data_IF_428322177755
#
_entry.id   IF_428322177755
#
_cell.length_a   1.000
_cell.length_b   1.000
_cell.length_c   1.000
_cell.angle_alpha   90.00
_cell.angle_beta   90.00
_cell.angle_gamma   90.00
#
_symmetry.space_group_name_H-M   'P 1'
#
loop_
_entity.id
_entity.type
_entity.pdbx_description
1 polymer ?
#
# COMPACT_ATOMS: atom_id res chain seq x y z
N UNK A 1 5.17 6.36 2.77
CA UNK A 1 6.39 5.68 2.98
C UNK A 1 6.91 7.52 3.08
N UNK A 2 7.73 7.56 4.26
CA UNK A 2 7.92 9.47 4.92
C UNK A 2 8.84 9.28 3.69
N UNK A 3 9.06 10.44 2.88
CA UNK A 3 9.95 11.03 2.33
C UNK A 3 11.44 10.52 2.75
N UNK A 4 12.07 9.90 1.62
CA UNK A 4 13.62 10.05 2.64
C UNK A 4 14.08 11.28 2.38
N UNK A 5 14.93 11.68 4.05
CA UNK A 5 15.48 12.55 4.21
C UNK A 5 16.79 12.78 3.72
N UNK A 6 16.76 13.56 2.91
CA UNK A 6 17.88 13.65 1.97
C UNK A 6 19.23 14.56 2.62
N UNK A 7 20.41 14.28 2.59
CA UNK A 7 21.30 14.75 3.67
C UNK A 7 22.33 15.22 2.55
N UNK A 8 22.31 16.72 2.65
CA UNK A 8 23.53 17.58 1.47
C UNK A 8 24.29 18.04 2.26
N UNK A 9 25.61 17.76 1.91
CA UNK A 9 26.81 18.42 2.46
C UNK A 9 27.90 18.86 1.31
N UNK A 10 28.13 20.09 1.03
CA UNK A 10 29.27 20.23 -0.07
C UNK A 10 29.30 20.07 -0.94
N UNK A 11 27.91 20.43 -1.51
CA UNK A 11 27.17 19.77 -3.06
C UNK A 11 27.53 18.31 -2.97
N UNK A 12 27.32 17.35 -1.84
CA UNK A 12 27.26 15.99 -2.01
C UNK A 12 25.89 15.79 -1.46
N UNK A 13 25.22 14.47 -1.39
CA UNK A 13 24.55 13.79 -1.10
C UNK A 13 24.46 11.97 -1.26
N UNK A 14 24.01 11.60 0.37
CA UNK A 14 24.18 9.95 0.23
C UNK A 14 22.52 9.65 0.03
N UNK A 15 22.26 8.84 -1.11
CA UNK A 15 20.91 8.37 -0.98
C UNK A 15 21.06 6.72 -1.52
N UNK A 16 20.38 5.92 -0.83
CA UNK A 16 19.89 4.31 -0.78
C UNK A 16 22.08 3.65 -0.50
N UNK A 17 22.49 4.21 0.16
CA UNK A 17 24.01 3.85 0.71
C UNK A 17 24.76 4.19 -0.73
N UNK A 18 24.75 5.16 -1.88
CA UNK A 18 25.86 5.71 -2.83
C UNK A 18 25.66 7.43 -2.70
N UNK A 19 27.02 7.39 -3.36
CA UNK A 19 27.07 8.92 -2.71
C UNK A 19 27.56 9.70 -4.09
N UNK A 20 26.74 10.84 -4.39
CA UNK A 20 26.52 11.67 -5.69
C UNK A 20 26.73 13.07 -5.00
N UNK A 21 26.89 14.02 -6.36
CA UNK A 21 27.02 15.07 -6.11
C UNK A 21 25.28 15.95 -6.28
N UNK A 22 25.30 16.97 -6.15
CA UNK A 22 24.09 17.59 -5.82
C UNK A 22 23.12 18.06 -7.21
N UNK A 23 24.37 18.75 -7.81
CA UNK A 23 24.47 18.59 -9.53
C UNK A 23 24.54 17.40 -10.22
N UNK A 24 23.70 16.74 -10.88
CA UNK A 24 23.57 15.66 -12.06
C UNK A 24 23.14 14.27 -11.39
N UNK A 25 23.30 13.94 -9.81
CA UNK A 25 22.89 12.66 -9.07
C UNK A 25 24.09 12.09 -9.64
N UNK A 26 25.09 12.51 -10.01
CA UNK A 26 26.24 11.33 -10.48
C UNK A 26 26.89 10.73 -9.11
N UNK A 27 27.37 9.32 -9.51
CA UNK A 27 28.18 8.57 -8.48
C UNK A 27 29.82 8.88 -9.25
N UNK A 28 30.76 8.39 -8.39
CA UNK A 28 32.20 8.67 -9.05
C UNK A 28 32.16 7.51 -9.44
N UNK A 29 32.67 7.51 -10.82
CA UNK A 29 33.50 6.59 -11.90
C UNK A 29 34.94 6.29 -11.53
N UNK A 30 35.39 5.55 -11.63
CA UNK A 30 37.19 5.20 -10.96
C UNK A 30 37.87 5.59 -12.25
N UNK A 31 39.57 6.15 -12.20
CA UNK A 31 39.91 6.75 -12.68
C UNK A 31 40.13 6.03 -14.18
N UNK A 32 40.57 4.54 -13.86
CA UNK A 32 40.92 4.03 -14.51
C UNK A 32 39.68 3.50 -15.96
N UNK A 33 38.81 3.75 -15.27
CA UNK A 33 37.58 3.51 -16.44
C UNK A 33 37.29 4.48 -17.13
N UNK A 34 37.21 5.73 -16.16
CA UNK A 34 37.33 7.20 -16.77
C UNK A 34 38.15 7.36 -18.04
N UNK A 35 39.99 7.21 -18.00
CA UNK A 35 40.72 6.98 -18.72
C UNK A 35 40.06 6.10 -20.01
N UNK A 36 39.68 4.57 -19.47
CA UNK A 36 39.11 4.07 -20.92
C UNK A 36 37.76 4.71 -21.82
N UNK A 37 37.24 5.37 -20.78
CA UNK A 37 35.99 6.05 -21.63
C UNK A 37 36.62 7.06 -22.93
N UNK A 38 37.74 8.13 -21.77
CA UNK A 38 38.01 9.02 -22.81
C UNK A 38 38.65 9.43 -23.52
N UNK A 39 39.84 8.58 -23.06
CA UNK A 39 41.45 8.50 -23.90
C UNK A 39 41.59 7.11 -24.69
N UNK A 40 42.19 6.96 -25.57
CA UNK A 40 42.87 9.04 -25.87
C UNK A 40 41.88 9.77 -26.71
N UNK A 41 40.37 9.20 -27.57
CA UNK A 41 39.22 9.39 -28.39
C UNK A 41 38.34 8.83 -27.21
N UNK A 42 37.48 9.29 -27.16
CA UNK A 42 36.17 9.44 -26.60
C UNK A 42 35.04 8.02 -26.85
N UNK A 43 35.35 7.05 -26.00
CA UNK A 43 34.56 5.46 -26.75
C UNK A 43 32.95 5.83 -26.54
N UNK A 44 32.14 4.73 -27.41
CA UNK A 44 30.81 4.81 -27.17
C UNK A 44 30.28 4.79 -25.43
N UNK A 45 30.88 4.45 -24.73
CA UNK A 45 30.35 4.29 -23.44
C UNK A 45 30.69 6.09 -22.48
N UNK A 46 31.79 6.41 -22.99
CA UNK A 46 32.11 8.09 -22.54
C UNK A 46 30.90 8.84 -23.48
N UNK A 47 30.60 8.39 -25.02
CA UNK A 47 29.03 9.13 -25.45
C UNK A 47 27.69 9.35 -24.28
N UNK A 48 27.41 7.73 -24.52
CA UNK A 48 26.37 7.58 -23.58
C UNK A 48 26.28 7.90 -22.37
N UNK A 49 27.60 7.90 -21.53
CA UNK A 49 26.97 8.48 -20.43
C UNK A 49 27.00 10.13 -20.32
N UNK A 50 27.85 10.69 -21.43
CA UNK A 50 27.70 12.16 -21.33
C UNK A 50 26.22 12.34 -21.90
N UNK A 51 25.31 11.87 -22.55
CA UNK A 51 23.83 12.03 -23.40
C UNK A 51 23.09 11.86 -22.43
N UNK A 52 23.45 11.12 -21.54
CA UNK A 52 22.71 10.61 -20.02
C UNK A 52 22.08 11.63 -18.99
N UNK A 53 23.54 12.34 -19.04
CA UNK A 53 23.93 13.08 -17.94
C UNK A 53 24.84 14.42 -18.57
N UNK A 54 24.38 15.47 -18.54
CA UNK A 54 25.11 16.75 -18.91
C UNK A 54 25.95 17.25 -17.92
N UNK A 55 25.83 16.91 -17.01
CA UNK A 55 26.65 17.27 -15.56
C UNK A 55 27.55 16.04 -15.39
N UNK A 56 28.20 14.86 -16.23
CA UNK A 56 28.88 14.33 -15.65
C UNK A 56 29.78 14.64 -15.66
N UNK A 57 30.88 15.48 -16.65
CA UNK A 57 31.73 15.84 -16.34
C UNK A 57 32.86 16.53 -14.80
N UNK A 58 31.35 17.36 -14.52
CA UNK A 58 31.52 18.30 -13.72
C UNK A 58 31.59 17.49 -12.27
N UNK A 59 30.81 16.26 -12.36
CA UNK A 59 30.53 15.56 -11.19
C UNK A 59 32.00 14.45 -10.59
N UNK A 60 32.37 14.49 -11.62
CA UNK A 60 33.67 13.76 -11.85
C UNK A 60 34.81 14.83 -11.58
N UNK A 61 34.75 15.92 -11.96
CA UNK A 61 35.50 16.62 -11.18
C UNK A 61 35.50 17.29 -10.06
N UNK A 62 34.32 16.92 -9.74
CA UNK A 62 34.32 17.41 -7.98
C UNK A 62 34.16 15.92 -7.10
N UNK A 63 34.11 15.09 -7.91
CA UNK A 63 34.22 13.74 -7.00
C UNK A 63 35.87 13.79 -6.66
N UNK A 64 36.81 14.20 -7.84
CA UNK A 64 38.26 13.68 -7.39
C UNK A 64 39.07 15.36 -7.25
N UNK A 65 38.08 16.31 -6.39
CA UNK A 65 38.36 17.61 -5.56
C UNK A 65 39.14 18.71 -6.40
N UNK A 66 38.62 17.85 -7.91
CA UNK A 66 39.48 19.09 -9.13
C UNK A 66 38.77 20.15 -9.07
N UNK A 67 39.45 21.50 -8.23
CA UNK A 67 38.89 22.90 -8.86
C UNK A 67 38.93 23.11 -10.34
N UNK A 68 38.33 23.82 -10.90
CA UNK A 68 37.58 24.61 -11.81
C UNK A 68 36.68 25.88 -11.60
N UNK A 69 37.15 26.45 -12.71
CA UNK A 69 36.09 27.82 -13.19
C UNK A 69 35.15 27.48 -14.36
N UNK A 70 33.65 27.90 -14.54
CA UNK A 70 32.96 27.56 -15.65
C UNK A 70 32.94 28.02 -16.80
N UNK A 71 34.26 28.97 -16.85
CA UNK A 71 34.64 29.59 -18.08
C UNK A 71 35.71 28.35 -19.00
N UNK A 72 36.22 27.49 -18.02
CA UNK A 72 37.28 26.66 -18.64
C UNK A 72 36.55 25.39 -19.45
N UNK A 73 35.13 25.29 -19.23
CA UNK A 73 34.06 24.38 -19.99
C UNK A 73 33.78 25.19 -21.40
N UNK A 74 34.63 24.13 -21.86
CA UNK A 74 33.66 24.35 -23.72
C UNK A 74 32.91 23.29 -23.84
N UNK A 75 31.81 24.01 -24.14
CA UNK A 75 30.53 23.00 -24.71
C UNK A 75 30.95 21.86 -22.96
N UNK A 76 30.81 20.49 -23.58
CA UNK A 76 30.64 19.71 -22.24
C UNK A 76 31.88 19.59 -20.75
N UNK A 77 32.54 20.00 -21.60
CA UNK A 77 34.32 20.32 -20.55
C UNK A 77 35.03 18.96 -20.39
N UNK A 78 35.11 18.06 -22.05
CA UNK A 78 35.50 17.06 -22.01
C UNK A 78 36.68 16.83 -22.22
N UNK A 79 37.15 18.27 -23.02
CA UNK A 79 38.64 18.62 -22.80
C UNK A 79 39.27 18.84 -21.92
N UNK A 80 38.82 19.34 -21.19
CA UNK A 80 39.31 19.62 -19.51
C UNK A 80 38.91 18.21 -18.66
N UNK A 81 38.52 17.45 -18.67
CA UNK A 81 38.37 16.04 -18.52
C UNK A 81 39.80 15.14 -19.11
N UNK A 82 39.55 15.08 -20.58
CA UNK A 82 40.97 14.20 -20.69
C UNK A 82 42.52 14.97 -20.43
N UNK A 83 42.51 16.58 -19.90
CA UNK A 83 43.80 16.97 -19.73
C UNK A 83 43.93 16.42 -17.81
N UNK A 84 43.02 16.36 -17.22
CA UNK A 84 42.91 15.90 -15.82
C UNK A 84 43.67 14.17 -15.69
N UNK A 85 43.00 13.51 -16.82
CA UNK A 85 43.00 11.99 -16.72
C UNK A 85 44.39 12.12 -17.46
N UNK A 86 45.04 12.78 -18.29
CA UNK A 86 46.32 12.40 -19.06
C UNK A 86 47.40 12.38 -18.06
N UNK A 87 46.68 14.12 -16.94
CA UNK A 87 47.74 14.23 -15.54
C UNK A 87 47.92 13.42 -14.35
N UNK A 88 46.71 12.47 -14.39
CA UNK A 88 46.64 11.28 -13.37
C UNK A 88 45.79 12.03 -11.95
N UNK A 89 45.40 12.90 -12.31
CA UNK A 89 44.70 14.10 -11.48
C UNK A 89 43.47 13.16 -10.71
N UNK A 90 43.19 12.36 -11.58
CA UNK A 90 42.05 11.06 -11.28
C UNK A 90 42.10 9.88 -10.62
N UNK A 91 43.26 9.51 -10.60
CA UNK A 91 44.14 8.37 -10.02
C UNK A 91 43.40 8.06 -8.31
N UNK A 92 43.49 9.32 -8.05
CA UNK A 92 43.51 9.45 -6.44
C UNK A 92 42.19 10.27 -5.64
N UNK A 93 41.21 9.68 -5.20
CA UNK A 93 40.02 10.62 -4.19
C UNK A 93 40.99 11.09 -3.42
N UNK A 94 40.99 12.75 -3.38
CA UNK A 94 41.03 13.33 -2.19
C UNK A 94 40.82 12.80 -0.81
N UNK A 95 41.47 12.67 0.29
CA UNK A 95 40.54 11.91 1.78
C UNK A 95 39.66 12.70 2.41
N UNK A 96 39.51 14.21 2.30
CA UNK A 96 38.48 15.03 2.39
C UNK A 96 36.60 14.41 1.80
N UNK A 97 37.16 14.03 0.69
CA UNK A 97 36.21 13.12 -0.05
C UNK A 97 35.79 12.39 0.21
N UNK A 98 36.73 11.31 0.57
CA UNK A 98 36.51 9.98 1.21
C UNK A 98 35.51 10.21 3.13
N UNK A 99 36.14 11.14 4.24
CA UNK A 99 35.63 11.45 5.25
C UNK A 99 34.24 11.74 5.09
N UNK A 100 34.04 12.84 3.63
CA UNK A 100 32.73 13.26 3.44
C UNK A 100 31.59 12.11 2.92
N UNK A 101 32.26 11.13 2.28
CA UNK A 101 31.45 9.87 1.89
C UNK A 101 30.86 9.33 3.11
N UNK A 102 32.19 9.05 3.83
CA UNK A 102 31.61 8.06 5.29
C UNK A 102 30.91 8.71 6.05
N UNK A 103 30.82 10.39 6.26
CA UNK A 103 29.71 11.11 6.81
C UNK A 103 28.50 10.84 6.16
N UNK A 104 28.37 11.39 5.24
CA UNK A 104 27.13 11.38 4.50
C UNK A 104 26.07 9.77 4.59
N UNK A 105 27.06 8.87 4.83
CA UNK A 105 26.71 7.40 4.31
C UNK A 105 26.28 7.12 5.77
N UNK A 106 27.20 7.58 7.01
CA UNK A 106 26.59 7.17 8.42
C UNK A 106 25.43 8.03 8.87
N UNK A 107 25.20 8.87 8.33
CA UNK A 107 24.15 10.12 9.04
C UNK A 107 22.85 9.31 8.29
N UNK A 108 22.98 9.31 6.75
CA UNK A 108 21.95 8.55 6.21
C UNK A 108 21.70 6.77 7.24
N UNK A 109 22.67 6.16 7.13
CA UNK A 109 22.16 4.95 8.11
C UNK A 109 21.59 5.09 9.42
N UNK A 110 21.63 6.45 9.74
CA UNK A 110 21.40 6.40 11.05
C UNK A 110 20.16 6.98 11.14
N UNK A 111 19.12 7.16 9.87
CA UNK A 111 17.67 7.69 9.64
C UNK A 111 16.94 6.47 9.25
N UNK A 112 17.66 5.19 9.03
CA UNK A 112 17.20 4.10 8.74
C UNK A 112 16.53 3.19 10.11
N UNK A 113 15.72 2.50 9.67
CA UNK A 113 14.85 1.50 10.78
C UNK A 113 15.85 0.34 10.48
N UNK A 114 15.96 -0.45 11.47
CA UNK A 114 16.19 -1.88 11.19
C UNK A 114 15.01 -2.61 10.11
N UNK A 115 14.04 -2.31 9.68
CA UNK A 115 13.07 -2.91 8.44
C UNK A 115 13.57 -2.30 7.67
N UNK A 116 14.07 -1.37 7.23
CA UNK A 116 14.64 -0.33 6.00
C UNK A 116 15.74 -1.08 5.70
N UNK A 117 16.94 -2.20 7.03
CA UNK A 117 18.29 -2.16 6.35
C UNK A 117 18.32 -3.83 5.81
N UNK A 118 17.28 -4.64 5.89
CA UNK A 118 17.27 -5.81 5.98
C UNK A 118 17.53 -6.35 4.26
N UNK A 119 17.78 -5.96 3.92
CA UNK A 119 17.91 -6.18 2.18
C UNK A 119 19.80 -5.86 1.84
N UNK A 120 20.47 -5.55 2.72
CA UNK A 120 21.73 -5.37 2.67
C UNK A 120 22.59 -5.26 4.31
N UNK A 121 22.70 -6.46 4.10
CA UNK A 121 23.86 -7.29 5.44
C UNK A 121 23.78 -6.22 5.92
N UNK A 122 25.71 -5.42 5.56
CA UNK A 122 26.79 -4.98 5.03
C UNK A 122 26.29 -3.48 6.35
N UNK A 123 25.06 -2.90 5.42
CA UNK A 123 24.47 -1.85 5.93
C UNK A 123 24.15 -1.66 7.84
N UNK A 124 23.65 -3.05 7.83
CA UNK A 124 23.29 -3.26 9.36
C UNK A 124 24.45 -3.13 10.15
N UNK A 125 25.47 -4.37 9.34
CA UNK A 125 26.92 -4.46 10.30
C UNK A 125 27.46 -3.14 10.39
N UNK A 126 27.62 -2.30 9.32
CA UNK A 126 28.39 -0.98 9.62
C UNK A 126 27.74 -0.14 10.51
N UNK A 127 26.21 -0.51 10.58
CA UNK A 127 25.12 0.68 11.70
C UNK A 127 25.80 0.35 13.13
N UNK A 128 25.56 -0.95 13.06
CA UNK A 128 25.30 -1.63 14.74
C UNK A 128 26.84 -1.99 15.38
N UNK A 129 27.54 -2.70 14.41
CA UNK A 129 28.74 -3.26 14.88
C UNK A 129 29.84 -3.39 14.37
N UNK A 130 30.08 -2.62 13.49
CA UNK A 130 31.18 -2.25 12.98
C UNK A 130 32.14 -0.79 13.24
N UNK A 131 33.44 -0.55 13.07
CA UNK A 131 34.05 0.63 13.32
C UNK A 131 33.56 1.68 12.00
N UNK A 132 33.09 2.73 12.04
CA UNK A 132 33.63 3.07 10.49
C UNK A 132 35.09 3.58 9.80
N UNK A 133 35.94 3.71 10.86
CA UNK A 133 37.16 4.18 10.62
C UNK A 133 37.99 2.70 9.55
N UNK A 134 37.59 1.08 10.25
CA UNK A 134 38.28 0.25 9.20
C UNK A 134 37.61 -0.90 9.65
N UNK A 135 35.82 -0.56 9.58
CA UNK A 135 35.48 -2.16 9.61
C UNK A 135 34.96 -3.17 10.38
N UNK A 136 36.38 -2.99 11.64
CA UNK A 136 36.49 -3.60 12.81
C UNK A 136 35.57 -3.84 13.34
N UNK A 137 35.17 -5.36 13.95
CA UNK A 137 33.97 -5.23 15.02
C UNK A 137 34.34 -4.32 16.60
N UNK A 138 33.35 -3.61 16.52
CA UNK A 138 32.92 -2.83 17.86
C UNK A 138 31.68 -3.18 19.13
N UNK A 139 32.05 -3.97 19.96
CA UNK A 139 31.37 -4.20 20.89
C UNK A 139 30.88 -3.08 21.89
N UNK A 140 31.32 -1.55 21.85
CA UNK A 140 30.90 -0.24 22.15
C UNK A 140 29.84 0.43 21.76
N UNK A 141 29.97 0.08 20.31
CA UNK A 141 28.51 0.79 19.65
C UNK A 141 27.10 0.70 19.77
N UNK A 142 27.08 -0.80 20.17
CA UNK A 142 25.86 -1.39 20.30
C UNK A 142 25.61 -2.32 21.37
N UNK A 143 25.21 -1.91 22.83
CA UNK A 143 25.13 -2.36 24.03
C UNK A 143 24.22 -3.70 24.20
N UNK A 144 23.09 -3.81 23.32
CA UNK A 144 21.86 -4.13 23.02
C UNK A 144 21.48 -5.34 22.10
N UNK A 145 20.57 -6.49 22.31
CA UNK A 145 20.73 -7.01 21.20
C UNK A 145 19.58 -6.29 19.81
N UNK A 146 20.15 -6.38 18.80
CA UNK A 146 19.66 -5.56 18.29
C UNK A 146 18.78 -6.94 16.96
N UNK A 147 17.22 -6.39 16.99
CA UNK A 147 16.57 -7.30 15.67
C UNK A 147 16.22 -7.32 14.76
N UNK A 148 16.80 -7.84 13.14
CA UNK A 148 16.16 -7.55 12.24
C UNK A 148 15.27 -8.31 11.35
N UNK A 149 13.97 -7.78 11.36
CA UNK A 149 12.95 -8.38 10.48
C UNK A 149 12.93 -8.20 9.42
N UNK A 150 12.55 -9.21 9.10
CA UNK A 150 12.58 -10.00 7.48
C UNK A 150 10.65 -10.73 7.23
N UNK A 151 10.23 -10.36 6.04
CA UNK A 151 9.05 -11.41 5.94
C UNK A 151 9.08 -12.47 6.02
N UNK A 152 7.92 -13.57 6.53
CA UNK A 152 8.01 -15.02 7.15
C UNK A 152 8.66 -15.73 5.75
N UNK A 153 8.48 -15.29 4.35
CA UNK A 153 8.90 -16.00 3.37
C UNK A 153 10.40 -15.65 2.66
N UNK A 154 11.53 -14.82 3.45
CA UNK A 154 12.66 -14.23 3.37
C UNK A 154 13.26 -15.03 3.05
N UNK A 155 13.87 -16.32 3.39
CA UNK A 155 14.71 -16.93 4.05
C UNK A 155 16.22 -16.93 2.89
N UNK A 156 16.08 -16.31 2.15
CA UNK A 156 17.37 -16.56 1.08
C UNK A 156 18.18 -14.77 1.76
N UNK A 157 17.18 -14.36 2.53
CA UNK A 157 17.62 -12.74 3.37
C UNK A 157 18.20 -12.95 4.38
N UNK A 158 17.36 -13.81 4.83
CA UNK A 158 17.85 -14.25 6.42
C UNK A 158 18.80 -14.88 6.31
N UNK A 159 19.31 -15.86 5.53
CA UNK A 159 20.49 -16.67 5.35
C UNK A 159 21.47 -16.17 5.15
N UNK A 160 21.49 -15.01 4.53
CA UNK A 160 22.89 -13.94 3.86
C UNK A 160 22.95 -13.17 5.15
N UNK A 161 22.04 -12.21 6.16
CA UNK A 161 22.20 -12.07 7.11
C UNK A 161 23.17 -12.71 8.37
N UNK A 162 22.50 -13.75 8.13
CA UNK A 162 23.31 -14.88 9.35
C UNK A 162 24.61 -15.07 9.11
N UNK A 163 25.11 -15.57 7.69
CA UNK A 163 26.41 -15.54 6.93
C UNK A 163 27.02 -14.35 7.23
N UNK A 164 26.78 -12.96 6.92
CA UNK A 164 27.07 -11.59 7.21
C UNK A 164 27.55 -11.53 8.59
N UNK A 165 26.75 -11.81 9.48
CA UNK A 165 27.12 -11.73 11.06
C UNK A 165 27.93 -12.59 11.50
N UNK A 166 27.61 -14.15 11.08
CA UNK A 166 28.87 -14.94 11.81
C UNK A 166 30.09 -15.07 11.13
N UNK A 167 30.77 -13.51 10.01
CA UNK A 167 32.20 -13.09 9.78
C UNK A 167 32.58 -12.04 10.74
N UNK A 168 31.56 -11.80 11.57
CA UNK A 168 32.16 -10.64 12.32
C UNK A 168 32.82 -11.53 13.40
N UNK A 169 33.82 -10.99 14.09
CA UNK A 169 34.59 -11.79 14.79
C UNK A 169 33.59 -11.53 16.66
N UNK A 170 33.68 -12.35 17.46
CA UNK A 170 32.64 -12.30 18.59
C UNK A 170 31.17 -11.80 18.61
N UNK A 171 31.14 -11.33 17.30
CA UNK A 171 29.27 -11.28 16.83
C UNK A 171 28.41 -12.26 17.42
N UNK A 172 27.54 -12.28 18.73
CA UNK A 172 26.68 -13.70 18.01
C UNK A 172 25.08 -13.12 17.20
N UNK A 173 24.71 -14.47 16.64
CA UNK A 173 23.53 -14.25 16.17
C UNK A 173 22.54 -15.33 16.24
N UNK A 174 21.50 -15.07 16.16
CA UNK A 174 20.19 -16.37 16.66
C UNK A 174 19.08 -16.02 15.69
N UNK A 175 18.41 -16.94 14.96
CA UNK A 175 17.11 -16.80 14.39
C UNK A 175 15.67 -17.25 14.94
N UNK A 176 14.66 -16.48 14.72
CA UNK A 176 13.42 -17.15 15.43
C UNK A 176 12.50 -16.49 14.10
N UNK A 177 11.64 -17.32 14.18
CA UNK A 177 10.35 -17.36 13.42
C UNK A 177 9.23 -16.86 13.95
N UNK A 178 8.76 -15.43 13.92
CA UNK A 178 7.39 -15.65 14.55
C UNK A 178 5.83 -15.67 13.79
N UNK A 179 5.16 -15.18 14.35
CA UNK A 179 3.76 -14.97 13.23
C UNK A 179 3.59 -14.58 12.26
N UNK A 180 4.31 -13.00 12.53
CA UNK A 180 4.08 -11.90 10.97
C UNK A 180 5.91 -12.01 10.59
N UNK A 181 6.74 -11.95 11.32
CA UNK A 181 8.11 -11.88 10.76
C UNK A 181 9.23 -13.15 10.86
N UNK A 182 10.38 -13.31 10.64
CA UNK A 182 11.48 -13.99 10.06
C UNK A 182 12.19 -13.19 10.92
N UNK A 183 12.97 -13.29 12.26
CA UNK A 183 14.34 -12.20 12.44
C UNK A 183 15.30 -12.87 12.91
N UNK A 184 16.08 -12.02 12.78
CA UNK A 184 17.94 -12.78 12.82
C UNK A 184 18.02 -11.53 14.25
N UNK A 185 18.46 -12.07 15.42
CA UNK A 185 18.88 -11.24 16.49
C UNK A 185 20.40 -11.23 16.61
N UNK A 186 21.12 -10.46 16.58
CA UNK A 186 22.56 -10.19 17.00
C UNK A 186 22.89 -9.32 18.08
N UNK A 187 24.17 -9.38 18.69
CA UNK A 187 24.21 -8.83 19.86
C UNK A 187 25.77 -9.31 20.40
N UNK A 188 26.43 -8.82 21.18
CA UNK A 188 28.13 -9.18 21.62
C UNK A 188 28.09 -10.33 22.78
N UNK A 189 26.34 -10.82 23.10
CA UNK A 189 25.62 -11.54 24.58
C UNK A 189 25.13 -12.81 24.12
N UNK A 190 25.84 -13.77 23.59
CA UNK A 190 25.52 -15.33 23.00
C UNK A 190 23.98 -15.10 24.12
N UNK A 191 23.94 -15.53 25.05
CA UNK A 191 22.41 -15.25 26.29
C UNK A 191 21.91 -14.38 26.03
N UNK A 192 22.44 -13.34 26.11
CA UNK A 192 20.96 -12.15 25.34
C UNK A 192 20.57 -12.56 24.01
N UNK A 193 21.77 -12.59 23.13
CA UNK A 193 20.47 -13.27 21.87
C UNK A 193 20.18 -14.46 21.30
N UNK A 194 20.16 -15.49 22.48
CA UNK A 194 19.28 -16.85 22.62
C UNK A 194 18.34 -16.32 23.31
N UNK A 195 17.81 -15.84 24.47
CA UNK A 195 16.79 -15.15 24.99
C UNK A 195 15.76 -14.33 24.32
N UNK A 196 16.86 -12.95 23.54
CA UNK A 196 15.80 -12.24 22.38
C UNK A 196 15.23 -12.76 21.30
N UNK A 197 15.84 -14.41 20.66
CA UNK A 197 15.46 -15.37 19.72
C UNK A 197 14.10 -15.77 20.30
N UNK A 198 14.68 -16.79 21.39
CA UNK A 198 13.22 -17.83 22.04
C UNK A 198 12.35 -16.73 22.60
N UNK A 199 12.38 -15.79 23.13
CA UNK A 199 11.23 -14.93 23.21
C UNK A 199 10.25 -14.08 22.32
N UNK A 200 10.85 -14.03 21.19
CA UNK A 200 9.87 -13.24 19.79
C UNK A 200 8.92 -13.78 19.48
N UNK A 201 8.49 -15.64 18.68
CA UNK A 201 7.48 -15.99 18.83
C UNK A 201 6.33 -15.52 19.97
N UNK A 202 6.71 -15.36 21.03
CA UNK A 202 5.32 -15.86 22.22
C UNK A 202 5.09 -14.21 22.42
N UNK A 203 6.30 -13.47 22.16
CA UNK A 203 6.12 -11.60 22.37
C UNK A 203 5.17 -11.31 21.23
N UNK A 204 5.56 -11.59 19.93
CA UNK A 204 4.95 -11.65 19.12
C UNK A 204 3.73 -11.58 18.61
N UNK A 205 2.98 -12.89 19.08
CA UNK A 205 1.68 -13.72 19.13
C UNK A 205 1.30 -12.93 20.27
N UNK A 206 1.72 -12.51 21.71
CA UNK A 206 0.80 -11.54 22.73
C UNK A 206 0.98 -10.38 21.91
N UNK A 207 1.38 -9.52 20.73
CA UNK A 207 1.40 -8.46 20.95
C UNK A 207 0.32 -8.42 19.25
N UNK A 208 0.06 -9.24 18.85
CA UNK A 208 -0.82 -9.49 17.71
C UNK A 208 -2.45 -9.67 18.52
N UNK A 209 -2.07 -10.63 19.51
CA UNK A 209 -3.69 -10.57 20.39
C UNK A 209 -4.20 -8.66 21.29
N UNK A 210 -3.05 -8.33 21.38
CA UNK A 210 -3.03 -6.78 21.73
C UNK A 210 -3.32 -5.98 21.07
N UNK A 211 -2.96 -6.25 19.57
CA UNK A 211 -3.49 -5.32 18.54
C UNK A 211 -5.11 -5.62 18.14
N UNK A 212 -4.89 -7.17 17.90
CA UNK A 212 -6.71 -7.34 17.62
C UNK A 212 -7.81 -6.84 18.72
N UNK A 213 -6.93 -7.16 20.18
CA UNK A 213 -8.22 -6.54 21.61
C UNK A 213 -7.98 -4.86 21.27
N UNK A 214 -7.50 -4.21 21.24
CA UNK A 214 -7.41 -2.42 20.64
C UNK A 214 -8.49 -2.27 19.62
N UNK A 215 -8.23 -3.06 18.30
CA UNK A 215 -8.85 -3.02 17.03
C UNK A 215 -10.21 -2.93 17.37
N UNK A 216 -10.79 -4.41 18.20
CA UNK A 216 -12.16 -4.85 18.69
C UNK A 216 -12.35 -3.61 19.60
N UNK A 217 -11.65 -2.45 20.55
CA UNK A 217 -12.16 -1.75 21.32
C UNK A 217 -12.37 -0.47 20.98
N UNK A 218 -11.64 -0.32 19.75
CA UNK A 218 -11.89 0.73 19.14
C UNK A 218 -13.35 0.71 18.01
N UNK A 219 -13.26 -0.67 17.25
CA UNK A 219 -14.61 -0.64 16.50
C UNK A 219 -15.59 -0.49 17.42
N UNK A 220 -15.86 -1.22 18.46
CA UNK A 220 -16.60 -0.99 19.85
C UNK A 220 -17.01 0.45 20.14
N UNK A 221 -15.89 1.10 20.52
CA UNK A 221 -15.82 2.46 20.33
C UNK A 221 -16.62 3.62 19.47
N UNK A 222 -16.58 3.77 18.45
CA UNK A 222 -17.18 3.67 17.13
C UNK A 222 -18.08 3.56 16.81
N UNK A 223 -18.67 2.53 17.12
CA UNK A 223 -20.33 2.10 17.35
C UNK A 223 -21.34 2.65 18.15
N UNK A 224 -20.75 2.76 19.40
CA UNK A 224 -21.17 3.19 20.54
C UNK A 224 -21.50 4.55 20.55
N UNK A 225 -20.03 5.67 20.17
CA UNK A 225 -20.33 6.62 19.88
C UNK A 225 -21.57 7.39 18.97
N UNK A 226 -21.55 6.44 17.65
CA UNK A 226 -22.42 6.54 16.76
C UNK A 226 -24.17 6.49 17.21
N UNK A 227 -24.27 5.21 17.99
CA UNK A 227 -25.26 4.88 18.69
C UNK A 227 -25.71 5.97 19.87
N UNK A 228 -25.00 6.72 20.63
CA UNK A 228 -25.07 7.69 21.07
C UNK A 228 -25.38 9.30 20.55
N UNK A 229 -24.71 9.38 19.27
CA UNK A 229 -24.94 10.31 18.64
C UNK A 229 -26.48 10.30 17.77
N UNK A 230 -26.80 9.27 17.41
CA UNK A 230 -28.07 9.02 17.01
C UNK A 230 -29.43 8.85 17.86
N UNK A 231 -28.81 8.98 19.19
CA UNK A 231 -30.27 9.19 19.89
C UNK A 231 -30.28 10.67 20.47
N UNK A 232 -29.33 11.28 20.42
CA UNK A 232 -29.21 12.60 20.25
C UNK A 232 -29.84 13.48 19.65
N UNK A 233 -30.58 13.05 18.08
CA UNK A 233 -30.67 13.63 17.33
C UNK A 233 -32.20 13.12 17.05
N UNK A 234 -32.69 12.16 17.74
CA UNK A 234 -34.01 11.87 18.10
C UNK A 234 -34.70 12.70 18.57
N UNK A 235 -35.33 13.45 17.79
CA UNK A 235 -36.86 14.42 17.78
C UNK A 235 -37.45 13.49 18.10
N UNK A 236 -38.86 13.21 19.15
CA UNK A 236 -40.25 12.38 19.05
C UNK A 236 -40.78 12.89 17.86
N UNK A 237 -40.69 14.31 17.63
CA UNK A 237 -41.98 15.20 16.86
C UNK A 237 -41.41 15.23 15.98
N UNK A 238 -40.60 14.81 14.98
CA UNK A 238 -39.41 14.86 13.87
C UNK A 238 -39.33 13.71 13.27
N UNK A 239 -40.16 12.22 13.42
CA UNK A 239 -39.88 11.33 12.95
C UNK A 239 -38.93 10.77 11.11
N UNK A 240 -37.66 11.35 11.44
CA UNK A 240 -36.87 10.43 10.09
C UNK A 240 -36.80 8.97 10.12
N UNK A 241 -37.39 8.64 8.88
CA UNK A 241 -37.05 7.21 8.52
C UNK A 241 -35.63 7.19 8.43
N UNK A 242 -35.73 5.87 9.33
CA UNK A 242 -34.25 5.30 9.44
C UNK A 242 -33.88 4.83 7.82
N UNK A 243 -32.70 5.07 7.71
CA UNK A 243 -32.03 3.93 6.54
C UNK A 243 -31.22 3.11 6.60
N UNK A 244 -31.05 2.05 5.96
CA UNK A 244 -29.68 1.62 5.86
C UNK A 244 -28.61 2.31 5.24
N UNK A 245 -28.63 3.21 4.28
CA UNK A 245 -27.09 3.61 4.24
C UNK A 245 -26.55 4.29 5.18
N UNK A 246 -25.15 4.07 4.99
CA UNK A 246 -23.90 4.87 5.80
C UNK A 246 -22.84 4.03 5.62
N UNK A 247 -21.94 3.64 6.60
CA UNK A 247 -20.41 2.94 6.43
C UNK A 247 -20.96 2.21 7.45
N UNK A 248 -20.38 0.52 7.81
CA UNK A 248 -20.43 -0.01 8.29
C UNK A 248 -18.79 -1.03 8.63
N UNK A 249 -18.17 -1.11 9.98
CA UNK A 249 -17.06 -2.17 10.22
C UNK A 249 -17.83 -3.47 10.30
N UNK A 250 -17.21 -4.38 9.52
CA UNK A 250 -17.04 -6.20 9.51
C UNK A 250 -16.64 -6.72 10.74
N UNK A 251 -16.95 -7.71 10.89
CA UNK A 251 -16.27 -8.98 11.35
C UNK A 251 -16.55 -10.41 10.88
N UNK A 252 -15.79 -10.93 10.34
CA UNK A 252 -15.92 -11.98 9.77
C UNK A 252 -15.23 -12.96 10.53
N UNK A 253 -15.78 -14.24 11.18
CA UNK A 253 -14.52 -14.69 12.17
C UNK A 253 -14.22 -15.52 11.04
N UNK A 254 -14.75 -16.21 9.88
CA UNK A 254 -13.63 -17.09 9.15
C UNK A 254 -12.71 -16.55 8.27
N UNK A 255 -12.35 -15.05 7.95
CA UNK A 255 -11.49 -14.29 7.20
C UNK A 255 -11.05 -14.08 8.62
N UNK A 256 -11.14 -13.58 9.16
CA UNK A 256 -10.02 -13.09 10.64
C UNK A 256 -9.37 -14.66 11.17
N UNK A 257 -9.72 -15.81 10.82
CA UNK A 257 -9.30 -17.33 11.34
C UNK A 257 -8.20 -17.55 10.48
N UNK A 258 -8.36 -17.50 9.14
CA UNK A 258 -7.91 -18.14 8.02
C UNK A 258 -6.69 -16.84 7.80
N UNK A 259 -6.48 -15.76 7.66
CA UNK A 259 -6.24 -14.14 7.08
C UNK A 259 -5.64 -13.55 8.45
N UNK A 260 -5.24 -13.93 9.71
CA UNK A 260 -4.71 -13.42 10.71
C UNK A 260 -3.88 -12.02 10.76
N UNK A 261 -3.67 -11.99 8.98
CA UNK A 261 -2.54 -10.94 9.53
C UNK A 261 -3.24 -9.57 8.50
N UNK A 262 -4.12 -9.60 8.40
CA UNK A 262 -5.30 -8.18 7.30
C UNK A 262 -4.89 -7.68 7.78
N UNK A 263 -4.05 -6.24 7.07
CA UNK A 263 -3.77 -4.78 7.50
C UNK A 263 -4.79 -3.99 8.21
N UNK A 264 -5.80 -4.30 7.08
CA UNK A 264 -7.18 -3.33 7.23
C UNK A 264 -8.69 -3.32 7.63
N UNK A 265 -9.22 -2.61 7.75
CA UNK A 265 -10.62 -3.00 8.79
C UNK A 265 -11.57 -3.47 7.34
N UNK A 266 -12.27 -4.50 7.47
CA UNK A 266 -13.38 -4.75 6.25
C UNK A 266 -14.36 -3.48 6.41
N UNK A 267 -14.98 -3.18 5.82
CA UNK A 267 -15.93 -2.57 5.76
C UNK A 267 -17.09 -3.09 4.84
N UNK A 268 -18.05 -2.44 4.77
CA UNK A 268 -19.22 -1.82 4.21
C UNK A 268 -19.87 -0.71 3.89
N UNK A 269 -19.94 -0.67 2.96
CA UNK A 269 -20.65 1.17 2.60
C UNK A 269 -21.69 0.98 1.83
N UNK A 270 -22.84 1.14 1.99
CA UNK A 270 -24.55 0.82 1.79
C UNK A 270 -24.61 2.67 1.35
N UNK A 271 -24.74 2.52 0.19
CA UNK A 271 -26.01 3.79 -0.83
C UNK A 271 -27.05 3.16 -1.32
N UNK A 272 -27.81 4.26 -1.33
CA UNK A 272 -29.35 4.45 -2.22
C UNK A 272 -28.98 4.46 -3.51
N UNK A 273 -29.79 4.06 -4.09
CA UNK A 273 -30.20 4.00 -5.62
C UNK A 273 -31.34 4.48 -5.99
N UNK A 274 -31.37 5.25 -7.42
CA UNK A 274 -32.44 5.73 -7.62
C UNK A 274 -34.08 4.81 -7.62
N UNK A 275 -33.98 3.97 -7.42
CA UNK A 275 -34.95 2.50 -7.24
C UNK A 275 -34.96 2.63 -5.65
N UNK A 276 -36.53 3.03 -5.10
CA UNK A 276 -36.64 2.44 -4.11
C UNK A 276 -36.77 1.45 -3.39
N UNK A 277 -35.86 1.13 -2.32
CA UNK A 277 -36.13 -0.28 -1.84
C UNK A 277 -34.53 -0.83 -2.20
N UNK A 278 -33.90 -0.58 -2.91
CA UNK A 278 -33.13 -1.14 -3.21
C UNK A 278 -31.53 -0.26 -3.37
N UNK A 279 -30.55 -1.07 -2.24
CA UNK A 279 -29.66 -0.64 -2.91
C UNK A 279 -28.18 -1.00 -2.86
N UNK A 280 -27.19 -0.19 -3.17
CA UNK A 280 -25.88 -0.94 -3.27
C UNK A 280 -25.18 -0.85 -2.27
N UNK A 281 -24.16 -1.82 -2.23
CA UNK A 281 -23.19 -1.32 -1.58
C UNK A 281 -21.51 -1.59 -1.85
N UNK A 282 -20.76 -0.96 -1.19
CA UNK A 282 -19.24 -1.71 -1.75
C UNK A 282 -18.92 -2.37 -0.52
N UNK A 283 -17.97 -2.75 -0.38
CA UNK A 283 -17.31 -3.72 0.19
C UNK A 283 -16.07 -4.21 0.42
N UNK A 284 -15.29 -4.08 1.15
CA UNK A 284 -13.28 -4.54 1.07
C UNK A 284 -13.25 -5.61 2.59
N UNK A 285 -13.47 -6.87 2.39
CA UNK A 285 -13.06 -7.69 3.23
C UNK A 285 -11.53 -8.25 3.19
N UNK A 286 -10.40 -7.36 2.64
CA UNK A 286 -9.31 -7.61 2.32
C UNK A 286 -8.69 -8.57 1.40
N UNK A 287 -9.10 -9.69 1.45
CA UNK A 287 -9.00 -11.23 0.63
C UNK A 287 -10.08 -10.84 -0.53
N UNK A 288 -11.16 -10.22 -0.21
CA UNK A 288 -12.30 -10.13 -1.39
C UNK A 288 -12.84 -8.99 -1.09
N UNK A 289 -12.98 -8.35 -2.26
CA UNK A 289 -14.13 -6.88 -2.64
C UNK A 289 -14.68 -7.07 -3.20
N UNK A 290 -15.54 -6.09 -3.90
CA UNK A 290 -16.89 -6.29 -4.85
C UNK A 290 -18.00 -5.31 -4.74
N UNK A 291 -19.26 -5.66 -4.80
CA UNK A 291 -20.47 -4.89 -4.68
C UNK A 291 -21.39 -6.05 -5.23
N UNK A 292 -22.71 -5.52 -3.74
CA UNK A 292 -23.88 -5.71 -3.21
C UNK A 292 -24.92 -5.05 -3.35
N UNK A 293 -26.08 -6.08 -4.17
CA UNK A 293 -27.58 -4.99 -4.60
C UNK A 293 -27.99 -5.81 -3.74
N UNK A 294 -29.11 -4.66 -2.84
CA UNK A 294 -29.97 -5.22 -1.37
C UNK A 294 -31.10 -4.84 -1.91
N UNK A 295 -32.16 -5.75 -1.94
CA UNK A 295 -33.23 -5.88 -2.21
C UNK A 295 -34.34 -6.37 -0.98
N UNK A 296 -35.69 -5.39 -0.59
CA UNK A 296 -36.54 -6.33 0.31
C UNK A 296 -37.78 -6.46 -0.63
N UNK A 297 -37.51 -6.53 -1.85
CA UNK A 297 -38.33 -7.54 -2.61
C UNK A 297 -37.15 -8.13 -3.62
N UNK A 298 -37.43 -9.87 -3.88
CA UNK A 298 -36.69 -10.11 -4.58
C UNK A 298 -37.01 -10.20 -5.73
N UNK A 299 -38.33 -10.09 -6.45
CA UNK A 299 -38.65 -9.60 -7.96
C UNK A 299 -38.02 -8.34 -8.19
N UNK A 300 -37.92 -7.35 -7.86
CA UNK A 300 -37.19 -6.28 -7.87
C UNK A 300 -35.80 -6.35 -7.96
N UNK A 301 -35.81 -7.03 -7.27
CA UNK A 301 -34.10 -7.27 -7.21
C UNK A 301 -33.42 -7.82 -8.13
N UNK A 302 -33.65 -8.91 -8.39
CA UNK A 302 -33.81 -9.23 -9.92
C UNK A 302 -33.67 -8.66 -10.85
N UNK A 303 -35.15 -7.57 -11.48
CA UNK A 303 -35.11 -7.26 -12.35
C UNK A 303 -34.11 -5.89 -12.33
N UNK A 304 -33.72 -5.56 -11.02
CA UNK A 304 -32.43 -4.54 -11.45
C UNK A 304 -31.41 -4.71 -11.45
N UNK A 305 -31.07 -5.61 -11.16
CA UNK A 305 -29.87 -7.04 -11.53
C UNK A 305 -29.95 -7.10 -13.09
N UNK A 306 -30.68 -7.23 -13.72
CA UNK A 306 -31.16 -8.02 -14.98
C UNK A 306 -30.75 -6.40 -15.71
N UNK A 307 -31.28 -5.32 -15.55
CA UNK A 307 -31.52 -4.36 -16.19
C UNK A 307 -30.32 -3.55 -16.45
N UNK A 308 -29.17 -3.79 -15.08
CA UNK A 308 -27.95 -3.22 -15.11
C UNK A 308 -26.91 -4.38 -15.26
N UNK A 309 -26.80 -5.62 -16.03
CA UNK A 309 -26.49 -6.93 -16.08
C UNK A 309 -26.13 -6.61 -17.80
N UNK A 310 -25.13 -5.51 -18.08
CA UNK A 310 -24.69 -4.97 -19.94
C UNK A 310 -25.30 -5.66 -20.45
N UNK A 311 -25.94 -5.78 -21.79
CA UNK A 311 -26.21 -6.36 -22.42
C UNK A 311 -24.45 -6.64 -23.54
N UNK A 312 -24.24 -7.68 -23.07
CA UNK A 312 -23.32 -8.49 -23.54
C UNK A 312 -23.34 -8.32 -25.00
N UNK A 313 -22.51 -7.92 -25.45
CA UNK A 313 -22.30 -7.66 -27.00
C UNK A 313 -21.98 -9.18 -27.83
N UNK A 314 -22.50 -9.82 -28.36
CA UNK A 314 -22.20 -11.46 -28.77
C UNK A 314 -22.50 -10.67 -30.12
N UNK A 315 -21.19 -10.45 -30.35
CA UNK A 315 -20.52 -10.46 -31.71
C UNK A 315 -21.56 -11.02 -33.09
N UNK A 316 -22.17 -9.57 -33.77
CA UNK A 316 -22.76 -9.99 -34.35
C UNK A 316 -21.92 -8.55 -35.44
N UNK A 317 -21.12 -10.06 -35.99
CA UNK A 317 -20.57 -9.64 -37.44
C UNK A 317 -21.28 -9.38 -38.59
N UNK A 318 -21.95 -8.45 -39.10
CA UNK A 318 -21.89 -7.83 -40.61
C UNK A 318 -21.22 -6.85 -41.05
N UNK A 319 -21.33 -6.42 -41.91
CA UNK A 319 -20.04 -5.25 -42.38
C UNK A 319 -21.45 -4.46 -43.26
N UNK A 320 -20.70 -3.47 -43.71
CA UNK A 320 -21.01 -2.26 -44.47
C UNK A 320 -21.78 -0.94 -44.55
N UNK A 321 -20.87 0.12 -43.93
CA UNK A 321 -20.69 1.52 -44.93
C UNK A 321 -21.46 2.65 -44.60
N UNK A 322 -21.08 3.26 -44.08
CA UNK A 322 -21.48 4.77 -44.31
C UNK A 322 -22.45 6.02 -44.59
N UNK A 323 -23.12 6.46 -43.59
CA UNK A 323 -23.19 7.87 -43.84
C UNK A 323 -23.43 8.88 -42.23
N UNK A 324 -22.38 9.96 -42.39
CA UNK A 324 -22.73 10.75 -41.58
C UNK A 324 -23.59 11.61 -42.36
N UNK A 325 -24.41 12.14 -40.96
CA UNK A 325 -25.13 13.88 -40.47
C UNK A 325 -25.47 13.88 -39.51
N UNK A 326 -25.79 15.51 -38.62
CA UNK A 326 -26.14 15.46 -37.50
C UNK A 326 -27.23 16.22 -37.35
N UNK A 327 -27.85 16.30 -35.54
CA UNK A 327 -28.38 16.54 -34.99
C UNK A 327 -29.47 17.49 -35.13
N UNK A 328 -30.65 17.17 -34.93
CA UNK A 328 -31.77 18.38 -35.19
C UNK A 328 -32.73 17.67 -33.82
N UNK A 329 -32.63 18.76 -32.82
CA UNK A 329 -33.73 18.95 -31.98
C UNK A 329 -34.85 19.51 -32.71
N UNK A 330 -36.22 18.77 -32.10
CA UNK A 330 -37.08 19.28 -31.94
C UNK A 330 -38.06 18.13 -31.09
N UNK A 331 -38.79 19.21 -30.26
CA UNK A 331 -39.99 18.95 -29.58
C UNK A 331 -41.36 18.12 -30.06
N UNK A 332 -42.02 17.39 -29.22
CA UNK A 332 -43.47 17.04 -28.90
C UNK A 332 -43.77 16.16 -28.01
N UNK A 333 -44.75 16.22 -26.75
CA UNK A 333 -46.11 17.15 -27.34
C UNK A 333 -46.40 16.81 -25.40
N UNK A 334 -47.01 17.99 -24.95
CA UNK A 334 -47.52 18.32 -24.21
C UNK A 334 -49.10 17.71 -24.85
N UNK A 335 -49.72 16.98 -23.93
CA UNK A 335 -51.08 16.48 -23.80
C UNK A 335 -52.28 16.46 -22.23
N UNK A 336 -52.62 17.40 -22.24
CA UNK A 336 -53.61 17.51 -21.17
C UNK A 336 -54.31 16.29 -20.37
N UNK A 337 -54.87 16.78 -19.38
CA UNK A 337 -54.93 15.59 -18.56
C UNK A 337 -56.61 14.99 -19.03
N UNK A 338 -56.79 13.73 -18.11
CA UNK A 338 -57.91 13.20 -17.87
C UNK A 338 -58.07 12.64 -16.96
N UNK A 339 -59.34 13.10 -16.11
CA UNK A 339 -59.84 12.31 -14.81
C UNK A 339 -60.17 11.26 -15.20
N UNK A 340 -59.70 9.93 -13.90
CA UNK A 340 -60.28 9.19 -13.88
C UNK A 340 -60.19 8.58 -12.39
N UNK A 341 -61.03 9.03 -11.35
CA UNK A 341 -60.47 8.36 -10.31
C UNK A 341 -60.93 7.11 -10.20
N UNK A 342 -59.55 6.43 -9.16
CA UNK A 342 -60.22 5.22 -8.59
C UNK A 342 -59.26 5.56 -7.13
N UNK A 343 -60.04 4.61 -6.40
CA UNK A 343 -59.79 5.51 -4.98
C UNK A 343 -58.42 4.10 -4.75
N UNK A 344 -57.32 4.76 -4.25
CA UNK A 344 -55.81 4.46 -3.83
C UNK A 344 -56.43 3.80 -2.32
N UNK A 345 -56.50 2.49 -2.02
CA UNK A 345 -56.51 2.08 -0.78
C UNK A 345 -55.55 2.65 -0.63
N UNK A 346 -55.37 2.59 1.11
CA UNK A 346 -54.22 3.38 1.91
C UNK A 346 -53.41 2.35 2.26
N UNK A 347 -52.45 2.17 1.51
CA UNK A 347 -50.76 1.74 1.80
C UNK A 347 -50.50 1.05 3.45
N UNK A 348 -51.21 0.57 3.89
CA UNK A 348 -51.23 0.66 5.49
C UNK A 348 -49.91 -0.02 5.23
N UNK A 349 -48.94 1.20 6.31
CA UNK A 349 -47.62 1.70 6.69
C UNK A 349 -47.05 0.28 6.99
N UNK A 350 -46.25 0.20 6.05
CA UNK A 350 -45.46 -1.13 5.71
C UNK A 350 -44.43 -0.63 6.51
N UNK A 351 -43.98 -2.12 7.81
CA UNK A 351 -42.92 -1.73 8.26
C UNK A 351 -42.06 -2.41 7.51
N UNK A 352 -40.98 -1.23 7.69
CA UNK A 352 -39.75 -1.49 6.47
C UNK A 352 -39.03 -2.80 6.74
N UNK A 353 -38.85 -3.49 5.97
CA UNK A 353 -38.16 -4.89 5.88
C UNK A 353 -37.11 -5.06 6.82
N UNK A 354 -36.50 -5.53 7.86
CA UNK A 354 -35.48 -5.73 8.19
C UNK A 354 -34.06 -6.97 7.75
N UNK A 355 -35.05 -7.81 6.60
CA UNK A 355 -34.54 -8.60 5.84
C UNK A 355 -34.07 -8.46 4.02
N UNK A 356 -33.61 -8.07 3.90
CA UNK A 356 -32.76 -8.03 2.49
C UNK A 356 -32.38 -9.18 1.89
N UNK A 357 -32.52 -9.04 0.52
CA UNK A 357 -32.23 -10.28 -0.35
C UNK A 357 -30.73 -9.82 -1.00
N UNK A 358 -30.00 -10.34 -1.30
CA UNK A 358 -28.76 -9.41 -1.86
C UNK A 358 -28.58 -10.25 -3.29
N UNK A 359 -27.82 -9.63 -3.87
CA UNK A 359 -26.69 -10.07 -5.27
C UNK A 359 -25.31 -9.33 -4.72
N UNK A 360 -24.35 -10.77 -4.72
CA UNK A 360 -22.96 -10.19 -4.65
C UNK A 360 -22.08 -10.21 -5.77
N UNK A 361 -21.50 -9.54 -6.71
CA UNK A 361 -19.99 -9.61 -7.50
C UNK A 361 -18.83 -9.21 -6.52
N UNK A 362 -17.84 -10.08 -7.18
CA UNK A 362 -16.56 -9.74 -6.64
C UNK A 362 -15.57 -10.66 -6.88
N UNK A 363 -14.06 -10.02 -7.02
CA UNK A 363 -13.03 -10.29 -7.24
C UNK A 363 -12.34 -10.91 -6.11
N UNK A 364 -11.49 -12.37 -6.00
CA UNK A 364 -10.53 -12.52 -4.93
C UNK A 364 -8.87 -11.66 -5.42
N UNK A 365 -8.61 -11.16 -4.14
CA UNK A 365 -7.37 -10.63 -4.27
C UNK A 365 -5.92 -11.25 -4.09
N UNK A 366 -6.03 -12.55 -4.05
CA UNK A 366 -5.26 -13.41 -3.86
C UNK A 366 -4.61 -14.23 -5.55
N UNK A 367 -5.60 -14.10 -6.42
CA UNK A 367 -5.60 -14.44 -7.69
C UNK A 367 -6.07 -13.45 -8.88
N UNK A 368 -6.10 -13.18 -9.87
CA UNK A 368 -6.15 -12.56 -11.13
C UNK A 368 -7.92 -13.10 -11.30
N UNK A 369 -8.57 -14.02 -10.94
CA UNK A 369 -9.72 -14.97 -11.62
C UNK A 369 -10.93 -14.15 -11.00
N UNK A 370 -11.64 -12.97 -11.87
CA UNK A 370 -12.92 -12.38 -11.50
C UNK A 370 -13.87 -13.92 -11.55
N UNK A 371 -14.25 -13.61 -10.63
CA UNK A 371 -15.83 -14.96 -10.65
C UNK A 371 -16.78 -13.99 -11.61
N UNK A 372 -17.43 -14.28 -12.83
CA UNK A 372 -18.33 -13.49 -13.43
C UNK A 372 -19.75 -13.76 -12.85
N UNK A 373 -19.93 -15.15 -12.14
CA UNK A 373 -21.89 -15.89 -11.95
C UNK A 373 -21.96 -14.49 -10.61
N UNK A 374 -23.01 -13.87 -11.12
CA UNK A 374 -23.54 -13.51 -9.42
C UNK A 374 -23.63 -14.00 -8.11
N UNK A 375 -23.77 -13.92 -6.99
CA UNK A 375 -24.33 -15.03 -5.94
C UNK A 375 -25.15 -14.65 -4.95
N UNK A 376 -26.20 -15.41 -4.88
CA UNK A 376 -27.35 -14.86 -3.84
C UNK A 376 -26.63 -15.15 -2.51
N UNK A 377 -27.45 -13.73 -1.77
CA UNK A 377 -27.46 -14.20 0.28
C UNK A 377 -28.65 -13.34 0.91
N UNK A 378 -28.43 -13.37 2.02
CA UNK A 378 -29.29 -12.22 2.49
C UNK A 378 -28.52 -11.55 3.66
N UNK A 379 -29.31 -10.38 4.08
CA UNK A 379 -28.61 -9.41 5.03
C UNK A 379 -30.07 -9.28 5.92
N UNK A 380 -29.72 -9.28 7.06
CA UNK A 380 -30.72 -9.37 8.50
C UNK A 380 -30.49 -8.21 9.31
N UNK A 381 -30.89 -7.12 9.27
CA UNK A 381 -30.68 -5.91 10.96
C UNK A 381 -31.68 -6.57 11.50
N UNK A 382 -30.19 -6.50 12.84
CA UNK A 382 -31.00 -6.98 14.31
C UNK A 382 -31.63 -6.01 15.46
N UNK A 383 -31.54 -4.76 14.39
CA UNK A 383 -32.31 -3.50 14.99
C UNK A 383 -33.30 -2.14 14.16
N UNK A 384 -34.40 -1.87 14.80
CA UNK A 384 -34.71 -1.01 13.78
C UNK A 384 -34.09 0.43 13.63
N UNK A 385 -33.10 0.76 14.26
CA UNK A 385 -32.30 1.65 13.57
C UNK A 385 -31.49 1.13 12.38
N UNK A 386 -31.36 0.07 11.77
CA UNK A 386 -30.71 -0.59 10.69
C UNK A 386 -28.74 -0.22 11.55
N UNK A 387 -28.88 -0.19 12.99
CA UNK A 387 -27.19 0.50 12.88
C UNK A 387 -26.31 -0.85 13.32
N UNK A 388 -27.49 -2.31 13.19
CA UNK A 388 -26.14 -3.54 13.24
C UNK A 388 -27.38 -5.08 12.19
N UNK A 389 -26.36 -5.18 11.50
CA UNK A 389 -26.90 -6.18 10.78
C UNK A 389 -26.04 -7.36 10.86
N UNK A 390 -26.57 -8.56 10.41
CA UNK A 390 -25.53 -9.92 10.18
C UNK A 390 -26.34 -10.14 8.48
N UNK A 391 -24.92 -10.44 7.99
CA UNK A 391 -25.15 -10.72 6.40
C UNK A 391 -24.49 -12.62 6.04
N UNK A 392 -25.26 -12.86 5.39
CA UNK A 392 -25.30 -14.68 5.18
C UNK A 392 -25.17 -14.56 3.54
N UNK A 393 -23.77 -15.03 2.89
CA UNK A 393 -23.53 -14.97 1.25
C UNK A 393 -22.67 -16.22 0.97
N UNK A 394 -22.23 -17.00 -0.31
CA UNK A 394 -21.28 -17.25 -0.62
C UNK A 394 -19.87 -16.88 -1.11
N UNK A 395 -18.73 -16.43 -0.32
CA UNK A 395 -17.64 -15.61 -0.93
C UNK A 395 -16.51 -16.34 -1.80
N UNK A 396 -16.18 -16.37 -2.96
CA UNK A 396 -15.03 -16.66 -3.76
C UNK A 396 -13.97 -16.48 -2.91
N UNK A 397 -13.29 -17.69 -2.71
CA UNK A 397 -11.60 -17.85 -1.88
C UNK A 397 -11.82 -18.85 -0.34
N UNK A 398 -12.98 -17.68 -0.01
CA UNK A 398 -13.32 -18.09 1.73
C UNK A 398 -14.49 -19.00 1.87
N UNK A 399 -15.51 -19.51 0.81
CA UNK A 399 -15.75 -20.39 1.08
C UNK A 399 -17.66 -20.17 1.33
N UNK A 400 -18.12 -21.38 1.26
CA UNK A 400 -20.17 -21.11 1.52
C UNK A 400 -20.46 -20.79 2.66
N UNK A 401 -21.94 -20.42 3.00
CA UNK A 401 -22.48 -19.87 3.49
C UNK A 401 -21.94 -19.11 4.80
N UNK A 402 -20.85 -17.92 4.62
CA UNK A 402 -20.37 -17.00 5.16
C UNK A 402 -20.88 -16.22 5.51
N UNK A 403 -21.28 -16.36 7.20
CA UNK A 403 -21.85 -15.24 7.85
C UNK A 403 -20.29 -14.04 8.35
N UNK A 404 -21.14 -12.88 8.32
CA UNK A 404 -20.58 -11.81 8.86
C UNK A 404 -21.76 -11.40 9.33
N UNK A 405 -21.19 -10.04 10.99
CA UNK A 405 -21.77 -9.19 11.33
C UNK A 405 -21.46 -7.74 10.77
N UNK A 406 -22.09 -6.69 10.58
CA UNK A 406 -21.69 -5.17 10.30
C UNK A 406 -22.45 -4.22 11.56
N UNK A 407 -21.74 -3.50 11.65
CA UNK A 407 -21.95 -2.23 12.46
C UNK A 407 -21.98 -1.19 12.04
N UNK A 408 -22.87 0.03 12.38
CA UNK A 408 -22.92 1.13 11.59
C UNK A 408 -22.15 2.12 12.67
N UNK A 409 -21.29 3.14 11.91
CA UNK A 409 -20.50 3.67 12.33
C UNK A 409 -20.78 5.50 11.65
N UNK A 410 -21.18 5.45 10.35
CA UNK A 410 -21.47 6.59 9.74
C UNK A 410 -22.55 6.70 9.09
N UNK A 411 -23.79 7.55 9.38
CA UNK A 411 -25.17 8.14 8.13
C UNK A 411 -24.43 8.30 6.75
N UNK A 412 -22.89 8.68 6.70
CA UNK A 412 -22.56 9.29 5.71
C UNK A 412 -21.85 7.55 4.64
N UNK A 413 -22.07 7.44 3.56
CA UNK A 413 -20.62 6.12 3.02
C UNK A 413 -19.55 7.19 2.51
N UNK A 414 -18.60 5.91 2.94
CA UNK A 414 -17.30 7.13 3.08
C UNK A 414 -16.65 6.86 1.40
N UNK A 415 -16.99 5.53 0.42
CA UNK A 415 -16.15 5.21 -0.41
C UNK A 415 -16.70 5.70 -1.51
N UNK A 416 -15.88 5.66 -2.65
CA UNK A 416 -16.11 5.90 -4.25
C UNK A 416 -16.77 4.80 -4.73
N UNK A 417 -18.00 4.60 -4.95
CA UNK A 417 -19.21 3.50 -5.38
C UNK A 417 -18.44 3.04 -6.41
N UNK A 418 -17.95 1.76 -6.57
CA UNK A 418 -17.60 0.68 -7.67
C UNK A 418 -19.20 0.57 -8.17
N UNK A 419 -18.92 0.84 -9.46
CA UNK A 419 -20.06 0.20 -10.21
C UNK A 419 -20.45 -1.20 -10.94
N UNK A 420 -21.67 -1.46 -10.64
CA UNK A 420 -22.10 -3.07 -10.61
C UNK A 420 -21.19 -3.44 -12.02
N UNK A 421 -21.02 -2.79 -13.28
CA UNK A 421 -20.51 -3.27 -14.27
C UNK A 421 -18.49 -3.30 -14.03
N UNK A 422 -18.09 -2.72 -12.75
CA UNK A 422 -16.58 -2.98 -12.49
C UNK A 422 -16.65 -4.42 -11.58
#
# INVERSE_FOLDING_TARGET
MAPDQIIIRDDFFCRKGRFYTLRGQVERVDGATLRRMFLPVRNRDGMDVMRANPHFVRSQLQHYGIRFHECEFTGHGTLLLKKVLREGMCDVVPERILTLQDELHREWLNTKTPEELFSTPDWVLDKYFRRPANGQPDPARTTVVVGIPFPPCAEGQVSRMREAAGQVAGLYHASALGSKTHTVFMGWDASAVTKAAWGHAPREKSNLVEEKEMRRKGRATMHADYLKRLEQRFDPAAWTPRSPVGQYLVDCQKIEQEWSALPDDLCLDIDATDTPGIFKASFDFDVVEGIMILGADGEALEQYCSDHQGRSDEDSTDEEDVEEKPMTEWMRTMLAPKPRGRAVKPITSNLQSRTFQLKLRCRELSEPQFHPESRNGSVNFTNWNFASLVGEVDLPGVGKNVSFLARKVSDEPCMDVMEWED
#
